data_IF_284688084013
#
_entry.id   IF_284688084013
#
_cell.length_a   1.000
_cell.length_b   1.000
_cell.length_c   1.000
_cell.angle_alpha   90.00
_cell.angle_beta   90.00
_cell.angle_gamma   90.00
#
_symmetry.space_group_name_H-M   'P 1'
#
loop_
_entity.id
_entity.type
_entity.pdbx_description
1 polymer ?
#
# COMPACT_ATOMS: atom_id res chain seq x y z
N UNK A 1 -17.38 18.55 2.29
CA UNK A 1 -17.95 17.41 2.15
C UNK A 1 -18.48 17.22 0.64
N UNK A 2 -17.15 15.86 1.10
CA UNK A 2 -17.47 15.35 -0.81
C UNK A 2 -17.64 13.89 -0.38
N UNK A 3 -18.85 13.52 -1.90
CA UNK A 3 -19.06 12.14 -1.82
C UNK A 3 -18.35 11.19 -3.11
N UNK A 4 -18.06 10.17 -2.93
CA UNK A 4 -17.88 9.16 -3.96
C UNK A 4 -18.38 7.29 -4.01
N UNK A 5 -18.71 7.18 -5.37
CA UNK A 5 -19.42 6.55 -5.57
C UNK A 5 -18.91 5.65 -6.72
N UNK A 6 -19.06 4.24 -6.39
CA UNK A 6 -18.49 3.39 -7.95
C UNK A 6 -19.16 2.27 -7.87
N UNK A 7 -19.56 1.64 -9.27
CA UNK A 7 -20.36 0.06 -9.31
C UNK A 7 -19.49 0.15 -10.79
N UNK A 8 -18.74 -1.13 -10.83
CA UNK A 8 -18.29 -2.34 -11.46
C UNK A 8 -19.09 -3.83 -11.54
N UNK A 9 -19.36 -4.44 -13.05
CA UNK A 9 -19.33 -5.39 -12.91
C UNK A 9 -18.14 -6.40 -13.74
N UNK A 10 -17.76 -5.70 -14.45
CA UNK A 10 -16.04 -5.86 -15.43
C UNK A 10 -14.96 -5.00 -15.42
N UNK A 11 -13.78 -5.63 -15.45
CA UNK A 11 -12.50 -4.59 -15.02
C UNK A 11 -11.51 -4.88 -16.49
N UNK A 12 -10.13 -4.03 -16.58
CA UNK A 12 -9.74 -4.19 -17.22
C UNK A 12 -8.32 -3.25 -17.27
N UNK A 13 -7.56 -4.47 -16.85
CA UNK A 13 -5.86 -4.46 -15.83
C UNK A 13 -5.30 -3.31 -17.25
N UNK A 14 -4.11 -2.57 -17.26
CA UNK A 14 -3.33 -1.44 -18.21
C UNK A 14 -2.75 -2.81 -19.60
N UNK A 15 -2.26 -3.84 -18.90
CA UNK A 15 -1.47 -4.99 -19.35
C UNK A 15 -2.57 -5.65 -20.24
N UNK A 16 -4.18 -5.99 -20.16
CA UNK A 16 -5.10 -6.68 -20.24
C UNK A 16 -5.82 -6.43 -21.86
N UNK A 17 -5.81 -7.03 -22.76
CA UNK A 17 -6.68 -6.92 -24.33
C UNK A 17 -8.09 -6.62 -24.50
N UNK A 18 -8.44 -7.48 -23.11
CA UNK A 18 -10.19 -7.26 -23.19
C UNK A 18 -10.92 -7.31 -21.46
N UNK A 19 -12.19 -7.29 -21.21
CA UNK A 19 -12.52 -6.69 -20.09
C UNK A 19 -12.70 -7.88 -20.09
N UNK A 20 -12.47 -8.30 -18.28
CA UNK A 20 -12.52 -9.17 -17.67
C UNK A 20 -13.60 -9.32 -16.07
N UNK A 21 -14.71 -10.35 -16.40
CA UNK A 21 -15.10 -10.09 -14.85
C UNK A 21 -14.76 -10.95 -13.84
N UNK A 22 -15.15 -9.79 -12.86
CA UNK A 22 -14.75 -10.34 -11.20
C UNK A 22 -14.66 -11.84 -10.87
N UNK A 23 -14.04 -12.16 -10.50
CA UNK A 23 -13.73 -13.69 -9.58
C UNK A 23 -13.83 -14.24 -8.32
N UNK A 24 -14.42 -15.26 -7.31
CA UNK A 24 -13.58 -15.17 -6.41
C UNK A 24 -12.16 -15.90 -6.58
N UNK A 25 -10.92 -16.15 -5.08
CA UNK A 25 -10.26 -16.97 -5.20
C UNK A 25 -9.94 -18.07 -5.97
N UNK A 26 -11.03 -19.19 -6.28
CA UNK A 26 -10.83 -20.16 -6.78
C UNK A 26 -10.51 -19.84 -8.45
N UNK A 27 -10.69 -18.73 -8.82
CA UNK A 27 -10.86 -18.17 -10.19
C UNK A 27 -11.67 -18.48 -11.06
N UNK A 28 -13.28 -19.53 -10.51
CA UNK A 28 -13.63 -19.41 -11.52
C UNK A 28 -14.84 -18.93 -11.53
N UNK A 29 -15.41 -18.83 -9.68
CA UNK A 29 -16.92 -18.42 -9.14
C UNK A 29 -16.80 -17.02 -9.83
N UNK A 30 -17.91 -16.00 -10.65
CA UNK A 30 -17.78 -14.91 -10.76
C UNK A 30 -18.69 -14.35 -9.75
N UNK A 31 -17.80 -12.83 -9.84
CA UNK A 31 -18.73 -12.17 -8.82
C UNK A 31 -19.47 -11.07 -9.71
N UNK A 32 -21.09 -10.69 -9.11
CA UNK A 32 -21.70 -10.26 -10.63
C UNK A 32 -21.45 -8.40 -10.72
N UNK A 33 -20.97 -8.07 -9.24
CA UNK A 33 -20.23 -6.64 -9.53
C UNK A 33 -19.61 -6.23 -7.97
N UNK A 34 -18.61 -5.02 -8.21
CA UNK A 34 -18.10 -4.45 -7.00
C UNK A 34 -19.17 -2.93 -7.22
N UNK A 35 -18.85 -2.75 -5.59
CA UNK A 35 -19.36 -1.35 -5.37
C UNK A 35 -18.50 -0.81 -4.24
N UNK A 36 -18.55 0.74 -4.55
CA UNK A 36 -17.79 1.43 -3.43
C UNK A 36 -18.79 2.82 -2.95
N UNK A 37 -18.57 2.74 -1.56
CA UNK A 37 -19.24 4.20 -1.20
C UNK A 37 -18.21 5.06 -0.44
N UNK A 38 -17.42 6.62 -0.70
CA UNK A 38 -16.76 7.09 0.37
C UNK A 38 -17.48 8.58 0.11
N UNK A 39 -17.13 8.90 1.77
CA UNK A 39 -17.51 10.61 2.29
C UNK A 39 -15.93 10.88 2.53
N UNK A 40 -15.60 12.09 2.37
CA UNK A 40 -14.51 13.26 2.74
C UNK A 40 -14.83 14.30 3.34
N UNK A 41 -14.70 14.68 4.43
CA UNK A 41 -14.75 16.35 5.28
C UNK A 41 -13.56 16.64 5.59
N UNK A 42 -13.41 17.78 5.59
CA UNK A 42 -12.79 18.80 5.70
C UNK A 42 -13.00 19.71 6.49
N UNK A 43 -12.35 20.04 7.53
CA UNK A 43 -12.91 20.84 8.80
C UNK A 43 -12.46 22.11 8.75
N UNK A 44 -11.97 22.12 7.94
CA UNK A 44 -11.19 23.80 7.47
C UNK A 44 -10.27 24.14 8.71
N UNK A 45 -9.54 23.37 9.57
CA UNK A 45 -8.66 23.54 10.64
C UNK A 45 -7.47 22.50 10.54
N UNK A 46 -7.26 22.27 9.13
CA UNK A 46 -5.86 21.74 9.13
C UNK A 46 -6.25 19.50 9.59
N UNK A 47 -7.89 19.31 10.05
CA UNK A 47 -7.95 17.96 10.00
C UNK A 47 -8.89 17.70 9.08
N UNK A 48 -8.81 16.54 8.08
CA UNK A 48 -9.53 15.66 7.07
C UNK A 48 -9.76 14.88 7.75
N UNK A 49 -10.99 13.85 7.76
CA UNK A 49 -11.81 12.70 7.88
C UNK A 49 -12.25 11.68 6.40
N UNK A 50 -11.95 10.45 6.14
CA UNK A 50 -12.18 10.26 5.04
C UNK A 50 -13.01 8.35 5.67
N UNK A 51 -13.84 8.16 4.90
CA UNK A 51 -14.62 7.19 5.33
C UNK A 51 -14.60 6.32 3.88
N UNK A 52 -14.90 4.71 3.40
CA UNK A 52 -15.57 4.40 2.41
C UNK A 52 -15.51 2.72 3.04
N UNK A 53 -16.63 2.03 2.29
CA UNK A 53 -17.07 1.19 2.25
C UNK A 53 -17.25 0.70 0.76
N UNK A 54 -17.16 -0.71 0.81
CA UNK A 54 -16.59 -1.64 -0.43
C UNK A 54 -17.28 -2.60 -0.35
N UNK A 55 -17.93 -2.97 -1.29
CA UNK A 55 -18.56 -4.92 -1.10
C UNK A 55 -18.47 -5.17 -3.21
N UNK A 56 -17.88 -6.34 -3.00
CA UNK A 56 -17.80 -7.40 -3.77
C UNK A 56 -19.36 -8.69 -3.54
N UNK A 57 -20.24 -8.42 -4.19
CA UNK A 57 -21.08 -8.92 -4.14
C UNK A 57 -20.93 -10.28 -3.89
N UNK A 58 -21.86 -10.81 -2.98
CA UNK A 58 -21.81 -12.29 -2.31
C UNK A 58 -20.47 -12.87 -1.80
N UNK A 59 -19.32 -11.99 -1.93
CA UNK A 59 -17.84 -12.45 -1.58
C UNK A 59 -17.21 -11.69 -0.09
N UNK A 60 -17.19 -10.32 -0.66
CA UNK A 60 -15.66 -9.70 0.65
C UNK A 60 -16.84 -8.40 0.66
N UNK A 61 -17.25 -7.76 1.75
CA UNK A 61 -16.79 -6.39 2.59
C UNK A 61 -15.50 -5.71 2.71
N UNK A 62 -15.31 -4.71 2.62
CA UNK A 62 -14.14 -3.95 2.50
C UNK A 62 -14.50 -2.71 3.49
N UNK A 63 -13.44 -1.98 4.24
CA UNK A 63 -13.83 -0.84 4.81
C UNK A 63 -12.44 -0.06 4.91
N UNK A 64 -12.83 1.23 4.92
CA UNK A 64 -11.78 2.26 5.17
C UNK A 64 -11.87 3.76 6.42
N UNK A 65 -11.21 3.85 6.74
CA UNK A 65 -11.31 5.20 7.38
C UNK A 65 -10.07 5.45 7.66
N UNK A 66 -9.55 6.95 7.44
CA UNK A 66 -8.66 7.90 7.44
C UNK A 66 -8.96 9.44 8.28
N UNK A 67 -7.86 9.60 9.34
CA UNK A 67 -7.66 11.07 9.75
C UNK A 67 -6.61 11.52 9.54
N UNK A 68 -6.50 12.63 8.74
CA UNK A 68 -5.59 13.69 8.97
C UNK A 68 -5.15 14.63 9.44
N UNK A 69 -4.35 15.58 10.08
CA UNK A 69 -3.58 16.09 10.59
C UNK A 69 -2.43 17.05 10.14
N UNK A 70 -2.54 17.82 10.24
CA UNK A 70 -1.14 19.15 10.28
C UNK A 70 -1.44 19.84 11.42
N UNK A 71 -0.41 19.40 12.45
CA UNK A 71 0.27 19.91 14.07
C UNK A 71 0.70 21.05 13.59
N UNK A 72 0.27 22.14 14.12
CA UNK A 72 1.42 23.47 13.78
C UNK A 72 2.49 23.17 14.86
N UNK A 73 3.78 23.05 13.72
CA UNK A 73 5.02 23.55 14.98
C UNK A 73 5.88 24.29 14.30
N UNK A 74 6.78 25.16 15.20
CA UNK A 74 7.27 26.25 14.92
C UNK A 74 8.37 25.73 13.50
N UNK A 75 8.45 26.47 12.50
CA UNK A 75 8.94 26.69 10.60
C UNK A 75 8.42 25.64 10.02
N UNK A 76 7.72 24.36 10.04
CA UNK A 76 6.60 23.59 9.09
C UNK A 76 5.88 22.66 10.05
N UNK A 77 4.77 22.91 9.47
CA UNK A 77 3.63 22.08 10.35
C UNK A 77 4.03 20.27 10.12
N UNK A 78 3.59 19.68 11.31
CA UNK A 78 4.07 17.99 11.56
C UNK A 78 2.50 17.44 10.63
N UNK A 79 3.17 16.57 9.55
CA UNK A 79 1.71 16.42 9.11
C UNK A 79 1.62 15.03 9.43
N UNK A 80 0.48 14.52 9.67
CA UNK A 80 -0.14 13.47 10.44
C UNK A 80 -1.09 12.62 10.01
N UNK A 81 -0.64 11.51 10.02
CA UNK A 81 -2.12 10.27 9.62
C UNK A 81 -2.06 9.38 10.17
N UNK A 82 -3.51 8.82 10.25
CA UNK A 82 -3.96 7.34 11.02
C UNK A 82 -4.83 7.02 9.43
N UNK A 83 -4.72 5.54 9.81
CA UNK A 83 -4.96 5.09 8.13
C UNK A 83 -5.48 3.50 9.02
N UNK A 84 -6.93 3.24 9.00
CA UNK A 84 -7.62 1.31 8.78
C UNK A 84 -7.99 0.95 7.64
N UNK A 85 -7.69 0.48 7.45
CA UNK A 85 -8.29 -0.87 6.54
C UNK A 85 -8.97 -2.11 6.41
N UNK A 86 -9.70 -2.95 6.57
CA UNK A 86 -10.37 -3.76 6.82
C UNK A 86 -10.92 -4.03 5.29
N UNK A 87 -10.79 -5.81 6.04
CA UNK A 87 -11.71 -6.63 4.82
C UNK A 87 -12.75 -8.05 5.32
N UNK A 88 -13.56 -8.42 5.10
CA UNK A 88 -13.93 -9.35 5.83
C UNK A 88 -14.69 -10.59 4.70
N UNK A 89 -14.41 -11.47 4.20
CA UNK A 89 -15.21 -12.57 3.47
C UNK A 89 -16.80 -12.74 3.87
N UNK A 90 -17.67 -13.42 3.38
CA UNK A 90 -19.03 -13.91 3.09
C UNK A 90 -18.67 -15.42 3.11
N UNK A 91 -17.98 -15.90 2.84
CA UNK A 91 -17.70 -17.45 2.53
C UNK A 91 -17.15 -18.19 4.07
N UNK A 92 -17.80 -19.23 4.00
CA UNK A 92 -17.55 -19.90 4.90
C UNK A 92 -17.06 -21.38 4.78
N UNK A 93 -16.47 -22.11 5.78
CA UNK A 93 -15.76 -23.42 5.61
C UNK A 93 -14.42 -23.73 5.68
N UNK A 94 -13.98 -22.67 6.11
CA UNK A 94 -12.47 -22.92 6.66
C UNK A 94 -11.74 -23.18 5.37
N UNK A 95 -10.47 -23.64 6.09
CA UNK A 95 -9.25 -24.06 5.46
C UNK A 95 -9.76 -24.77 3.77
N UNK A 96 -10.39 -25.80 4.25
CA UNK A 96 -10.97 -26.30 3.32
C UNK A 96 -12.09 -25.34 1.73
N UNK A 97 -11.83 -24.39 2.02
CA UNK A 97 -12.67 -23.50 1.32
C UNK A 97 -11.83 -22.85 0.77
N UNK A 98 -11.46 -22.48 -0.33
CA UNK A 98 -10.17 -22.08 -1.22
C UNK A 98 -11.05 -20.35 -1.14
N UNK A 99 -12.10 -20.26 -1.37
CA UNK A 99 -12.74 -18.52 -1.40
C UNK A 99 -13.01 -18.27 0.28
N UNK A 100 -12.49 -18.80 1.39
CA UNK A 100 -12.65 -18.12 2.47
C UNK A 100 -11.29 -17.85 2.46
N UNK A 101 -11.69 -16.34 2.15
CA UNK A 101 -9.93 -15.51 2.52
C UNK A 101 -9.35 -15.38 3.96
N UNK A 102 -10.44 -14.64 4.58
CA UNK A 102 -10.13 -14.19 6.11
C UNK A 102 -10.87 -14.74 7.40
N UNK A 103 -10.61 -15.64 8.33
CA UNK A 103 -11.07 -15.67 9.62
C UNK A 103 -11.54 -14.64 10.48
N UNK A 104 -12.97 -14.29 10.45
CA UNK A 104 -13.27 -12.77 10.66
C UNK A 104 -12.72 -11.48 9.45
N UNK A 105 -12.35 -10.36 11.15
CA UNK A 105 -11.92 -9.22 10.35
C UNK A 105 -10.55 -8.99 10.05
N UNK A 106 -9.95 -9.22 8.94
CA UNK A 106 -8.69 -9.04 8.45
C UNK A 106 -8.42 -7.36 8.35
N UNK A 107 -7.56 -6.64 8.76
CA UNK A 107 -7.52 -5.49 8.82
C UNK A 107 -5.87 -5.20 8.65
N UNK A 108 -5.67 -3.71 8.31
CA UNK A 108 -4.16 -3.32 8.38
C UNK A 108 -4.45 -1.68 8.85
N UNK A 109 -3.74 -1.53 10.15
CA UNK A 109 -3.64 -0.39 10.44
C UNK A 109 -2.04 0.35 10.08
N UNK A 110 -2.11 1.59 9.74
CA UNK A 110 -0.82 2.45 9.23
C UNK A 110 -0.94 4.00 9.95
N UNK A 111 -0.01 4.68 10.61
CA UNK A 111 0.48 5.55 10.46
C UNK A 111 1.64 6.60 9.86
N UNK A 112 1.18 7.61 9.83
CA UNK A 112 2.17 8.24 8.57
C UNK A 112 2.74 9.69 9.64
N UNK A 113 3.96 9.93 9.35
CA UNK A 113 4.36 11.38 10.46
C UNK A 113 5.38 11.94 9.11
N UNK A 114 5.25 13.35 8.54
CA UNK A 114 6.07 13.59 8.09
C UNK A 114 6.59 15.21 8.57
N UNK A 115 7.48 15.82 8.27
CA UNK A 115 8.17 17.25 8.48
C UNK A 115 9.29 17.80 8.07
N UNK A 116 9.20 18.62 7.43
CA UNK A 116 9.73 19.60 7.10
C UNK A 116 10.84 20.82 7.79
N UNK A 117 12.21 20.49 7.58
CA UNK A 117 13.39 21.27 7.68
C UNK A 117 14.20 21.65 7.45
N UNK A 118 13.86 23.03 6.70
CA UNK A 118 14.92 23.89 6.04
C UNK A 118 14.86 22.79 4.40
N UNK A 119 15.94 22.24 3.93
CA UNK A 119 16.32 21.06 3.07
C UNK A 119 15.78 19.92 3.45
N UNK A 120 15.42 19.67 4.24
CA UNK A 120 15.17 18.13 4.36
C UNK A 120 13.96 17.96 4.79
N UNK A 121 13.30 16.85 3.94
CA UNK A 121 11.46 16.24 4.39
C UNK A 121 11.75 15.27 4.62
N UNK A 122 11.70 14.65 6.26
CA UNK A 122 11.40 13.58 7.26
C UNK A 122 10.18 13.05 7.01
N UNK A 123 9.91 11.30 6.68
CA UNK A 123 8.98 10.84 6.71
C UNK A 123 9.14 9.53 7.44
N UNK A 124 8.41 9.06 8.74
CA UNK A 124 8.31 8.15 9.42
C UNK A 124 6.70 7.47 8.78
N UNK A 125 6.75 6.00 8.66
CA UNK A 125 5.50 5.22 8.74
C UNK A 125 5.53 3.91 9.88
N UNK A 126 4.44 3.48 10.00
CA UNK A 126 4.45 2.30 11.00
C UNK A 126 3.17 1.82 10.05
N UNK A 127 3.10 0.64 10.36
CA UNK A 127 1.93 -0.21 9.42
C UNK A 127 1.69 -1.55 10.49
N UNK A 128 0.61 -2.35 11.08
CA UNK A 128 0.32 -3.55 11.78
C UNK A 128 -0.55 -3.86 11.14
N UNK A 129 -0.50 -5.59 10.41
CA UNK A 129 -1.55 -6.04 10.26
C UNK A 129 -2.08 -7.75 11.11
N UNK A 130 -3.24 -7.38 10.79
CA UNK A 130 -4.15 -8.79 10.89
C UNK A 130 -4.77 -9.37 9.95
N UNK A 131 -4.76 -10.82 9.32
CA UNK A 131 -4.98 -11.34 8.50
C UNK A 131 -5.14 -13.21 8.27
N UNK A 132 -5.76 -13.53 8.96
CA UNK A 132 -6.09 -14.63 9.63
C UNK A 132 -6.76 -15.08 8.40
N UNK A 133 -6.27 -16.64 7.80
CA UNK A 133 -7.10 -17.26 7.36
C UNK A 133 -6.27 -17.94 5.96
N UNK A 134 -6.59 -18.35 5.07
CA UNK A 134 -6.32 -19.05 3.76
C UNK A 134 -5.39 -18.47 3.07
N UNK A 135 -5.10 -16.92 3.26
CA UNK A 135 -4.66 -16.05 2.42
C UNK A 135 -3.45 -15.94 2.87
N UNK A 136 -2.58 -15.38 4.24
CA UNK A 136 -1.42 -15.35 4.85
C UNK A 136 -0.98 -13.93 4.86
N UNK A 137 -1.70 -13.08 4.46
CA UNK A 137 -1.89 -11.68 4.15
C UNK A 137 -3.09 -10.77 3.80
N UNK A 138 -2.73 -9.80 4.39
CA UNK A 138 -3.76 -8.35 3.76
C UNK A 138 -3.34 -7.77 2.56
N UNK A 139 -4.26 -7.66 1.63
CA UNK A 139 -4.60 -7.35 0.48
C UNK A 139 -5.63 -5.80 -0.02
N UNK A 140 -5.79 -5.09 0.24
CA UNK A 140 -6.66 -4.16 -0.37
C UNK A 140 -6.99 -3.99 -1.34
N UNK A 141 -7.76 -5.03 -1.63
CA UNK A 141 -8.60 -5.48 -2.79
C UNK A 141 -9.84 -6.33 -2.84
N UNK A 142 -11.14 -5.77 -3.44
CA UNK A 142 -11.84 -6.30 -3.32
C UNK A 142 -12.15 -7.60 -4.42
N UNK A 143 -11.34 -7.76 -4.99
CA UNK A 143 -11.09 -9.56 -5.11
C UNK A 143 -9.57 -9.82 -5.60
N UNK A 144 -9.43 -11.40 -4.63
CA UNK A 144 -8.20 -11.59 -4.87
C UNK A 144 -7.85 -11.60 -5.60
N UNK A 145 -8.06 -12.12 -6.98
CA UNK A 145 -7.20 -13.20 -8.11
C UNK A 145 -7.20 -12.56 -9.32
N UNK A 146 -7.84 -11.19 -9.79
CA UNK A 146 -7.93 -10.73 -11.03
C UNK A 146 -8.38 -9.04 -10.99
N UNK A 147 -8.72 -9.05 -10.11
CA UNK A 147 -8.58 -7.10 -9.77
C UNK A 147 -7.54 -6.61 -8.85
N UNK A 148 -6.17 -6.84 -10.13
CA UNK A 148 -4.92 -6.28 -9.51
C UNK A 148 -5.50 -4.68 -9.59
N UNK A 149 -6.36 -3.79 -8.93
CA UNK A 149 -5.69 -2.27 -8.44
C UNK A 149 -4.77 -3.01 -7.21
N UNK A 150 -3.14 -2.64 -7.51
CA UNK A 150 -2.83 -2.15 -6.90
C UNK A 150 -3.30 -1.18 -5.41
N UNK A 151 -4.30 -1.33 -4.98
CA UNK A 151 -4.68 -0.35 -3.83
C UNK A 151 -3.93 0.14 -2.70
N UNK A 152 -3.34 1.13 -3.54
CA UNK A 152 -2.06 1.46 -3.01
C UNK A 152 -2.54 1.91 -1.86
N UNK A 153 -2.13 1.76 0.00
CA UNK A 153 -2.72 1.64 0.83
C UNK A 153 -1.48 3.16 0.55
N UNK A 154 -2.31 4.58 1.17
CA UNK A 154 -1.85 5.82 1.10
C UNK A 154 -0.34 5.95 2.31
N UNK A 155 0.30 4.80 2.82
CA UNK A 155 1.93 5.02 2.88
C UNK A 155 2.96 4.38 1.80
N UNK A 156 3.62 5.51 1.94
CA UNK A 156 4.86 5.59 1.18
C UNK A 156 6.11 4.36 1.44
N UNK A 157 5.64 3.14 0.52
CA UNK A 157 6.84 2.20 0.38
C UNK A 157 6.67 2.44 -0.98
N UNK A 158 8.11 2.46 -1.45
CA UNK A 158 8.88 2.21 -2.65
C UNK A 158 9.99 1.81 -2.58
N UNK A 159 9.57 0.18 -1.87
CA UNK A 159 10.77 -0.65 -1.63
C UNK A 159 9.64 -2.30 -1.76
N UNK A 160 10.34 -3.09 -2.37
CA UNK A 160 10.03 -4.13 -2.68
C UNK A 160 9.10 -4.62 -2.73
N UNK A 161 8.66 -4.90 -0.85
CA UNK A 161 7.68 -5.10 -0.12
C UNK A 161 6.72 -4.43 -0.11
N UNK A 162 5.04 -5.37 0.23
CA UNK A 162 4.12 -4.27 0.52
C UNK A 162 4.16 -4.36 1.92
N UNK A 163 4.73 -5.03 2.54
CA UNK A 163 5.16 -5.19 4.17
C UNK A 163 3.56 -5.37 5.22
N UNK A 164 2.33 -6.34 4.45
CA UNK A 164 1.10 -6.69 4.98
C UNK A 164 0.89 -8.17 4.89
N UNK A 165 2.16 -8.78 5.78
CA UNK A 165 1.86 -10.24 6.24
C UNK A 165 1.04 -10.52 7.35
N UNK A 166 0.32 -11.26 7.40
CA UNK A 166 -0.49 -11.86 8.25
C UNK A 166 0.42 -11.60 9.72
N UNK A 167 -0.45 -11.06 10.61
CA UNK A 167 0.03 -10.37 11.89
C UNK A 167 1.84 -9.87 11.95
N UNK A 168 2.20 -9.45 11.03
CA UNK A 168 3.11 -8.32 10.35
C UNK A 168 3.74 -6.58 10.82
N UNK A 169 4.37 -6.70 11.18
CA UNK A 169 4.44 -4.99 11.97
C UNK A 169 5.54 -4.39 11.40
N UNK A 170 5.54 -3.29 10.62
CA UNK A 170 6.23 -2.43 9.97
C UNK A 170 6.97 -1.22 9.98
N UNK A 171 8.11 -0.71 10.24
CA UNK A 171 8.31 0.79 10.35
C UNK A 171 9.09 1.23 9.30
N UNK A 172 9.22 2.21 8.97
CA UNK A 172 9.67 3.10 7.84
C UNK A 172 9.94 4.07 7.59
N UNK A 173 11.07 4.83 7.76
CA UNK A 173 12.22 5.87 7.83
C UNK A 173 12.51 6.37 6.67
N UNK A 174 12.36 7.82 6.38
CA UNK A 174 13.00 8.24 4.68
C UNK A 174 13.48 9.57 5.51
N UNK A 175 14.05 10.05 4.50
CA UNK A 175 14.80 11.73 4.23
C UNK A 175 14.81 12.12 2.38
N UNK A 176 14.56 12.66 1.83
CA UNK A 176 14.53 13.59 1.05
C UNK A 176 15.00 15.03 1.64
N UNK A 177 16.20 15.44 0.39
CA UNK A 177 16.82 16.84 0.90
C UNK A 177 16.71 17.59 -0.60
N UNK A 178 16.18 18.41 -0.49
CA UNK A 178 15.97 19.45 -1.61
C UNK A 178 18.01 20.20 -1.76
N UNK A 179 18.13 20.02 -2.40
CA UNK A 179 19.83 20.31 -3.02
C UNK A 179 19.92 22.19 -3.85
N UNK A 180 18.51 22.40 -3.75
CA UNK A 180 18.46 23.74 -4.38
C UNK A 180 19.04 24.59 -3.10
N UNK A 181 18.52 24.09 -2.16
CA UNK A 181 19.68 24.88 -0.98
C UNK A 181 21.19 24.93 -1.19
N UNK A 182 21.81 23.97 -1.78
CA UNK A 182 23.25 24.11 -2.37
C UNK A 182 23.38 24.44 -4.14
N UNK A 183 22.49 25.31 -4.26
CA UNK A 183 22.83 26.30 -5.83
C UNK A 183 22.59 24.83 -6.69
N UNK A 184 21.81 23.64 -6.81
CA UNK A 184 21.40 22.81 -7.70
C UNK A 184 19.87 22.47 -7.81
N UNK A 185 19.45 23.81 -8.17
CA UNK A 185 18.07 24.10 -8.21
C UNK A 185 17.08 22.67 -9.10
N UNK A 186 16.31 22.13 -8.69
CA UNK A 186 15.04 20.88 -9.19
C UNK A 186 16.06 19.42 -8.78
N UNK A 187 17.16 19.21 -8.30
CA UNK A 187 17.47 18.47 -7.38
C UNK A 187 17.06 18.03 -6.68
N UNK A 188 16.64 17.02 -6.00
CA UNK A 188 16.69 16.61 -4.66
C UNK A 188 17.51 14.70 -4.59
N UNK A 189 17.70 14.68 -3.56
CA UNK A 189 18.35 13.20 -2.97
C UNK A 189 17.81 12.74 -2.00
N UNK A 190 17.75 11.53 -1.69
CA UNK A 190 16.98 11.01 -0.32
C UNK A 190 17.68 9.18 -0.41
N UNK A 191 17.39 8.96 0.47
CA UNK A 191 17.34 7.39 0.91
C UNK A 191 16.15 7.02 2.17
N UNK A 192 15.51 5.40 2.53
CA UNK A 192 14.98 5.42 3.61
C UNK A 192 15.99 3.44 3.68
N UNK A 193 15.18 3.20 4.90
CA UNK A 193 14.98 1.99 5.37
C UNK A 193 13.68 1.71 5.72
N UNK A 194 12.89 0.25 5.35
CA UNK A 194 11.97 -0.20 5.87
C UNK A 194 12.28 -1.84 7.09
N UNK A 195 11.75 -1.81 8.02
CA UNK A 195 11.74 -2.91 8.76
C UNK A 195 10.30 -3.51 9.31
N UNK A 196 10.24 -5.21 8.75
CA UNK A 196 9.03 -5.81 8.59
C UNK A 196 9.12 -6.77 10.00
N UNK A 197 8.53 -7.07 10.80
CA UNK A 197 8.71 -8.19 11.91
C UNK A 197 7.07 -8.87 11.97
N UNK A 198 7.35 -10.02 13.03
CA UNK A 198 6.15 -10.99 13.35
C UNK A 198 5.88 -11.11 12.03
N UNK A 199 6.09 -11.26 11.07
CA UNK A 199 5.09 -11.86 9.98
C UNK A 199 4.38 -13.41 10.13
N UNK A 200 3.28 -13.56 10.12
CA UNK A 200 3.27 -15.26 10.56
C UNK A 200 2.49 -15.92 9.20
N UNK A 201 2.46 -17.21 8.62
CA UNK A 201 1.75 -18.06 7.76
C UNK A 201 0.67 -17.50 7.86
N UNK A 202 -0.35 -17.97 6.90
CA UNK A 202 -1.92 -18.72 6.07
C UNK A 202 -1.99 -19.61 8.25
N UNK A 203 -3.02 -19.04 8.39
CA UNK A 203 -3.51 -20.03 9.58
C UNK A 203 -3.79 -21.45 9.00
N UNK A 204 -3.84 -21.88 8.10
CA UNK A 204 -4.05 -23.85 7.65
C UNK A 204 -2.77 -24.16 8.15
N UNK A 205 -3.15 -25.10 9.15
CA UNK A 205 -2.16 -26.19 9.95
C UNK A 205 -1.64 -26.81 9.18
N UNK A 206 -1.67 -26.91 7.73
CA UNK A 206 -0.49 -27.64 7.07
C UNK A 206 0.82 -26.64 7.03
N UNK A 207 0.46 -25.60 7.60
CA UNK A 207 1.78 -24.59 7.58
C UNK A 207 2.53 -24.66 9.06
N UNK A 208 3.98 -24.72 9.25
CA UNK A 208 4.61 -23.84 10.62
C UNK A 208 3.81 -22.67 11.31
N UNK A 209 3.01 -22.69 12.13
CA UNK A 209 2.29 -21.79 13.06
C UNK A 209 3.14 -21.42 14.27
N UNK A 210 4.25 -21.71 14.04
CA UNK A 210 5.58 -21.07 14.90
C UNK A 210 6.11 -20.31 14.24
N UNK A 211 6.12 -20.31 13.20
CA UNK A 211 7.97 -19.64 12.36
C UNK A 211 7.06 -17.97 12.12
N UNK A 212 8.11 -17.31 12.16
CA UNK A 212 7.80 -15.91 12.20
C UNK A 212 8.90 -15.29 11.14
N UNK A 213 8.97 -14.41 10.52
CA UNK A 213 9.88 -13.79 9.56
C UNK A 213 10.06 -12.36 9.77
N UNK A 214 11.12 -11.96 9.43
CA UNK A 214 11.29 -10.52 9.41
C UNK A 214 11.60 -10.32 8.09
N UNK A 215 11.56 -9.24 7.35
CA UNK A 215 12.23 -8.35 6.22
C UNK A 215 12.63 -7.13 6.76
N UNK A 216 13.74 -6.80 5.36
CA UNK A 216 14.24 -5.35 5.72
C UNK A 216 13.97 -4.55 3.62
N UNK A 217 14.34 -3.61 3.81
CA UNK A 217 14.51 -2.75 2.55
C UNK A 217 15.25 -1.54 2.85
N UNK A 218 16.29 -1.17 1.85
CA UNK A 218 16.87 -0.10 1.92
C UNK A 218 16.61 1.19 0.58
N UNK A 219 16.55 1.69 0.25
CA UNK A 219 16.00 2.37 -0.74
C UNK A 219 17.03 3.49 -1.45
N UNK A 220 17.60 4.34 -2.03
CA UNK A 220 18.46 5.40 -2.54
C UNK A 220 17.33 6.10 -3.82
N UNK A 221 16.86 7.46 -3.52
CA UNK A 221 16.44 8.72 -4.64
C UNK A 221 17.12 9.17 -4.95
N UNK A 222 17.33 9.77 -6.30
CA UNK A 222 17.63 10.76 -6.98
C UNK A 222 16.71 11.40 -8.13
N UNK A 223 16.00 12.56 -8.09
CA UNK A 223 15.04 12.98 -8.49
C UNK A 223 15.65 14.19 -9.13
N UNK A 224 15.17 14.69 -10.57
CA UNK A 224 15.45 16.07 -11.13
C UNK A 224 14.45 16.92 -11.95
N UNK A 225 13.55 17.79 -11.31
CA UNK A 225 12.66 18.55 -11.43
C UNK A 225 12.99 19.38 -12.36
N UNK A 226 12.37 19.15 -14.30
CA UNK A 226 12.94 20.41 -14.87
C UNK A 226 12.27 22.00 -14.61
N UNK A 227 12.85 22.63 -14.43
CA UNK A 227 13.05 24.22 -13.85
C UNK A 227 12.85 25.27 -15.04
N UNK A 228 12.89 25.08 -16.36
CA UNK A 228 12.10 25.42 -17.25
C UNK A 228 11.91 24.73 -18.57
N UNK A 229 11.30 25.45 -19.28
CA UNK A 229 10.84 25.03 -20.79
C UNK A 229 9.47 25.10 -20.90
N UNK A 230 9.07 24.25 -21.89
CA UNK A 230 7.58 23.88 -22.19
C UNK A 230 7.28 22.94 -21.30
N UNK A 231 8.06 21.87 -20.68
CA UNK A 231 8.14 20.73 -19.87
C UNK A 231 8.22 21.15 -18.58
N UNK A 232 8.15 22.00 -17.84
CA UNK A 232 8.71 22.85 -16.62
C UNK A 232 7.78 21.34 -15.46
N UNK A 233 8.10 20.97 -14.64
CA UNK A 233 7.54 20.23 -13.88
C UNK A 233 7.82 18.99 -14.08
N UNK A 234 8.78 18.33 -15.30
CA UNK A 234 8.68 17.18 -15.39
C UNK A 234 9.63 16.71 -14.55
N UNK A 235 9.97 15.20 -13.86
CA UNK A 235 10.61 14.83 -13.06
C UNK A 235 11.32 13.68 -13.85
N UNK A 236 12.24 13.43 -13.80
CA UNK A 236 13.14 11.91 -13.71
C UNK A 236 13.51 11.46 -12.48
N UNK A 237 13.22 10.21 -11.97
CA UNK A 237 13.77 9.64 -11.15
C UNK A 237 14.13 8.20 -11.23
N UNK A 238 15.65 8.34 -10.56
CA UNK A 238 16.26 7.34 -10.63
C UNK A 238 16.07 6.43 -9.23
N UNK A 239 15.60 5.27 -9.06
CA UNK A 239 15.28 4.81 -7.58
C UNK A 239 16.03 3.35 -7.56
N UNK A 240 17.09 3.08 -6.46
CA UNK A 240 17.60 2.10 -6.47
C UNK A 240 16.78 1.18 -5.01
N UNK A 241 16.76 -0.14 -4.71
CA UNK A 241 16.14 -1.02 -4.10
C UNK A 241 16.85 -1.65 -3.59
N UNK A 242 17.51 -2.15 -2.63
CA UNK A 242 17.77 -3.85 -1.84
C UNK A 242 16.75 -4.31 -0.77
N UNK A 243 16.24 -5.47 -1.28
CA UNK A 243 15.23 -6.13 -0.16
C UNK A 243 15.53 -7.24 -0.13
N UNK A 244 15.96 -8.01 1.31
CA UNK A 244 15.97 -9.09 2.02
C UNK A 244 15.50 -9.40 2.87
N UNK A 245 14.93 -11.06 2.68
CA UNK A 245 14.05 -11.75 3.13
C UNK A 245 15.10 -12.62 4.19
N UNK A 246 14.74 -12.10 5.27
CA UNK A 246 15.19 -12.98 6.38
C UNK A 246 15.25 -14.37 6.75
N UNK A 247 14.93 -15.07 5.43
CA UNK A 247 14.16 -16.34 5.83
C UNK A 247 14.82 -17.46 4.92
N UNK A 248 14.69 -18.54 4.90
CA UNK A 248 14.77 -19.68 3.51
C UNK A 248 14.20 -19.86 3.11
N UNK A 249 12.61 -19.10 3.22
CA UNK A 249 11.52 -19.69 2.04
C UNK A 249 11.67 -19.18 0.98
N UNK A 250 11.71 -19.82 -0.08
CA UNK A 250 11.00 -19.09 -1.70
C UNK A 250 10.02 -18.41 -1.11
N UNK A 251 9.38 -17.26 -2.52
CA UNK A 251 8.29 -16.37 -2.56
C UNK A 251 7.41 -16.63 -2.54
N UNK A 252 6.42 -16.29 -2.05
CA UNK A 252 4.83 -16.64 -2.09
C UNK A 252 4.95 -18.39 -1.44
N UNK A 253 5.94 -18.83 -0.50
CA UNK A 253 5.66 -20.14 -0.11
C UNK A 253 5.85 -20.00 1.33
N UNK A 254 5.64 -21.46 2.22
CA UNK A 254 5.74 -21.68 3.74
C UNK A 254 3.99 -21.01 4.36
N UNK A 255 2.94 -20.87 3.45
CA UNK A 255 1.90 -20.13 3.91
C UNK A 255 1.46 -18.31 3.74
N UNK A 256 3.27 -18.14 3.33
CA UNK A 256 2.64 -16.64 2.90
C UNK A 256 3.15 -16.16 1.37
N UNK A 257 1.78 -15.84 1.74
CA UNK A 257 0.94 -15.24 -0.07
C UNK A 257 1.43 -13.63 -0.59
N UNK A 258 2.63 -13.17 0.46
CA UNK A 258 3.37 -11.65 0.04
C UNK A 258 4.28 -11.55 0.57
N UNK A 259 5.85 -12.88 0.78
CA UNK A 259 6.77 -12.74 1.36
C UNK A 259 7.79 -12.90 0.17
N UNK A 260 8.84 -12.08 -0.61
CA UNK A 260 9.38 -12.35 -1.32
C UNK A 260 10.75 -12.87 -1.13
N UNK A 261 11.87 -13.35 -1.92
CA UNK A 261 13.05 -13.71 -2.42
C UNK A 261 13.71 -12.17 -2.33
N UNK A 262 15.02 -12.26 -1.88
CA UNK A 262 16.41 -11.09 -1.85
C UNK A 262 16.31 -10.71 -3.22
N UNK A 263 15.90 -9.20 -3.19
CA UNK A 263 16.03 -8.58 -4.81
C UNK A 263 16.54 -7.34 -4.65
N UNK A 264 17.58 -7.10 -5.58
CA UNK A 264 17.27 -5.86 -6.00
C UNK A 264 16.64 -4.80 -7.17
N UNK A 265 16.21 -3.67 -7.35
CA UNK A 265 15.72 -3.34 -8.11
C UNK A 265 16.14 -1.80 -8.56
N UNK A 266 16.19 -1.31 -9.42
CA UNK A 266 16.66 -0.26 -10.33
C UNK A 266 15.27 0.45 -11.19
N UNK A 267 14.67 1.47 -10.61
CA UNK A 267 13.80 2.05 -11.39
C UNK A 267 13.93 3.42 -12.13
N UNK A 268 13.64 3.71 -13.20
CA UNK A 268 13.73 5.07 -14.10
C UNK A 268 12.39 5.00 -14.18
N UNK A 269 11.89 6.30 -13.83
CA UNK A 269 10.76 7.15 -13.61
C UNK A 269 10.45 8.96 -14.32
N UNK A 270 9.93 8.06 -15.66
CA UNK A 270 9.59 10.00 -15.92
C UNK A 270 8.24 10.29 -15.84
N UNK A 271 7.90 11.44 -14.87
CA UNK A 271 6.73 12.14 -14.56
C UNK A 271 6.38 13.38 -15.06
N UNK A 272 5.93 13.25 -16.48
CA UNK A 272 5.70 14.73 -17.03
C UNK A 272 3.54 14.90 -16.69
N UNK A 273 3.76 16.20 -16.01
CA UNK A 273 2.79 17.40 -15.77
C UNK A 273 2.32 17.47 -17.03
N UNK A 274 0.68 17.38 -17.79
CA UNK A 274 -0.03 17.90 -18.44
C UNK A 274 -1.14 18.40 -18.37
N UNK A 275 -1.72 19.17 -18.91
CA UNK A 275 -3.12 19.56 -18.95
C UNK A 275 -4.00 19.43 -19.96
N UNK A 276 -4.51 18.67 -20.24
CA UNK A 276 -5.65 18.41 -20.95
C UNK A 276 -6.82 19.52 -20.58
N UNK A 277 -7.07 20.07 -21.41
CA UNK A 277 -7.81 21.93 -21.15
C UNK A 277 -9.37 21.32 -20.85
#
# INVERSE_FOLDING_TARGET
>A
LSFSWMWADQYKAPWYQHMYNFRKADGKTGIPWLQSFGAKYDFKNDFILEGAYGQAADYMDQYFAKASYQLPLAGSPLRTSYQFYGAKDRESGGTSNINHVYDGLAWLQAMTLGYTLGAFDFRLEGTWVKAEGNQGFFLQRMTPSYASSNGRMDVWWDSRSDWNANGEKALFAGVMVDLGHWQLPGWQAGGSYAYGWDAKPSTNPIYNQQQRLTESAWSLDLVYTLQETRAKGTQFKLHYTQYDNHSNLPSYSGGYGNIFQDEKDIKFMVIAPFTLF
#
